data_IF_021257346040
#
_entry.id   IF_021257346040
#
_cell.length_a   1.000
_cell.length_b   1.000
_cell.length_c   1.000
_cell.angle_alpha   90.00
_cell.angle_beta   90.00
_cell.angle_gamma   90.00
#
_symmetry.space_group_name_H-M   'P 1'
#
loop_
_entity.id
_entity.type
_entity.pdbx_description
1 polymer ?
#
# COMPACT_ATOMS: atom_id res chain seq x y z
N UNK A 1 70.82 -0.95 -3.64
CA UNK A 1 69.63 -0.70 -2.96
C UNK A 1 69.08 0.42 -3.65
N UNK A 2 67.76 0.16 -4.54
CA UNK A 2 66.68 1.07 -4.89
C UNK A 2 65.17 0.66 -4.25
N UNK A 3 64.92 1.60 -3.37
CA UNK A 3 63.79 1.31 -3.26
C UNK A 3 62.98 2.72 -3.74
N UNK A 4 61.61 1.94 -4.48
CA UNK A 4 60.88 2.57 -5.15
C UNK A 4 59.47 2.50 -4.20
N UNK A 5 59.01 3.78 -4.13
CA UNK A 5 57.93 3.76 -3.48
C UNK A 5 56.82 3.97 -4.41
N UNK A 6 56.00 2.95 -4.68
CA UNK A 6 54.48 3.12 -4.84
C UNK A 6 53.60 3.84 -4.05
N UNK A 7 52.76 5.16 -4.45
CA UNK A 7 52.01 5.63 -4.25
C UNK A 7 50.84 5.07 -4.96
N UNK A 8 49.52 4.20 -4.24
CA UNK A 8 48.90 3.60 -4.30
C UNK A 8 47.71 4.69 -3.98
N UNK A 9 47.24 5.32 -5.08
CA UNK A 9 46.07 6.65 -5.14
C UNK A 9 44.53 5.81 -4.82
N UNK A 10 44.53 5.63 -3.46
CA UNK A 10 42.79 4.58 -3.27
C UNK A 10 41.69 5.97 -3.90
N UNK A 11 41.34 5.35 -4.84
CA UNK A 11 39.96 6.14 -5.26
C UNK A 11 38.43 5.85 -4.44
N UNK A 12 37.83 6.63 -3.82
CA UNK A 12 36.74 6.70 -3.13
C UNK A 12 35.83 6.71 -3.90
N UNK A 13 34.79 5.57 -4.16
CA UNK A 13 33.91 5.60 -5.08
C UNK A 13 32.70 5.96 -4.61
N UNK A 14 32.21 7.45 -4.56
CA UNK A 14 30.87 7.74 -3.81
C UNK A 14 30.04 6.67 -4.72
N UNK A 15 29.77 5.82 -4.17
CA UNK A 15 28.37 5.04 -4.43
C UNK A 15 27.17 6.15 -4.31
N UNK A 16 26.41 6.89 -5.19
CA UNK A 16 25.65 7.93 -5.32
C UNK A 16 24.61 6.68 -4.91
N UNK A 17 24.12 7.14 -3.57
CA UNK A 17 22.65 6.00 -3.38
C UNK A 17 21.74 6.94 -4.67
N UNK A 18 20.99 6.01 -5.29
CA UNK A 18 19.89 6.54 -6.25
C UNK A 18 19.09 6.28 -5.17
N UNK A 19 18.30 7.47 -5.42
CA UNK A 19 16.95 7.90 -3.93
C UNK A 19 15.74 7.07 -4.21
N UNK A 20 15.97 5.73 -3.41
CA UNK A 20 14.98 4.90 -2.81
C UNK A 20 13.62 5.57 -3.07
N UNK A 21 12.84 5.36 -3.88
CA UNK A 21 11.24 6.05 -3.91
C UNK A 21 11.05 5.00 -3.07
N UNK A 22 10.93 4.55 -1.75
CA UNK A 22 10.72 3.96 -0.77
C UNK A 22 9.06 3.66 -0.42
N UNK A 23 9.45 5.32 -0.16
CA UNK A 23 7.90 5.82 0.16
C UNK A 23 6.33 6.35 -0.77
N UNK A 24 6.64 6.07 -2.03
CA UNK A 24 5.71 6.11 -2.82
C UNK A 24 4.98 4.47 -2.34
N UNK A 25 3.50 5.20 -2.29
CA UNK A 25 2.04 4.51 -2.59
C UNK A 25 1.34 4.41 -3.87
N UNK A 26 1.05 3.43 -4.24
CA UNK A 26 1.80 1.99 -4.18
C UNK A 26 3.60 2.38 -4.17
N UNK A 27 4.41 1.28 -3.85
CA UNK A 27 5.43 1.04 -3.73
C UNK A 27 6.27 0.74 -5.53
N UNK A 28 6.72 1.25 -6.18
CA UNK A 28 7.60 0.51 -7.34
C UNK A 28 7.89 -0.78 -7.78
N UNK A 29 7.67 -1.19 -5.83
CA UNK A 29 8.25 -3.10 -6.22
C UNK A 29 7.09 -3.72 -6.22
N UNK A 30 5.70 -2.90 -5.55
CA UNK A 30 4.72 -3.65 -5.96
C UNK A 30 4.12 -3.83 -7.07
N UNK A 31 4.31 -3.03 -8.07
CA UNK A 31 3.94 -2.87 -9.60
C UNK A 31 2.43 -2.79 -9.52
N UNK A 32 1.91 -2.33 -8.87
CA UNK A 32 0.59 -1.93 -8.62
C UNK A 32 0.40 -0.80 -9.38
N UNK A 33 -0.28 -0.32 -10.46
CA UNK A 33 -0.54 0.90 -11.30
C UNK A 33 -1.11 2.22 -10.43
N UNK A 34 -2.09 2.25 -10.01
CA UNK A 34 -2.69 3.02 -8.83
C UNK A 34 -3.27 2.31 -7.96
N UNK A 35 -3.47 3.06 -7.18
CA UNK A 35 -5.34 3.41 -5.99
C UNK A 35 -6.22 3.58 -7.02
N UNK A 36 -7.44 3.20 -6.61
CA UNK A 36 -8.21 3.81 -7.03
C UNK A 36 -9.55 4.02 -6.04
N UNK A 37 -10.08 4.80 -6.24
CA UNK A 37 -11.42 5.14 -5.42
C UNK A 37 -12.63 5.82 -6.15
N UNK A 38 -13.83 5.10 -6.44
CA UNK A 38 -15.60 5.42 -7.14
C UNK A 38 -15.66 6.28 -6.45
N UNK A 39 -16.84 6.85 -7.31
CA UNK A 39 -17.68 7.85 -6.52
C UNK A 39 -18.75 7.06 -5.96
N UNK A 40 -19.59 8.09 -5.13
CA UNK A 40 -20.37 7.27 -4.01
C UNK A 40 -21.64 6.33 -5.11
N UNK A 41 -21.81 7.24 -6.42
CA UNK A 41 -22.90 6.33 -6.89
C UNK A 41 -22.42 5.34 -8.10
N UNK A 42 -21.10 4.69 -8.32
CA UNK A 42 -20.76 3.48 -9.26
C UNK A 42 -21.41 2.34 -8.90
N UNK A 43 -21.74 1.21 -9.85
CA UNK A 43 -21.94 -0.04 -9.88
C UNK A 43 -20.24 -0.18 -9.14
N UNK A 44 -20.46 -1.06 -7.99
CA UNK A 44 -19.30 -1.94 -7.12
C UNK A 44 -19.00 -2.74 -7.66
N UNK A 45 -19.65 -2.86 -9.00
CA UNK A 45 -19.04 -4.21 -10.24
C UNK A 45 -17.93 -3.49 -10.62
N UNK A 46 -17.14 -2.64 -10.61
CA UNK A 46 -16.23 -2.08 -10.97
C UNK A 46 -14.57 -1.80 -10.00
N UNK A 47 -14.72 -2.78 -9.17
CA UNK A 47 -13.58 -2.84 -8.32
C UNK A 47 -13.30 -1.96 -6.95
N UNK A 48 -14.54 -1.55 -6.74
CA UNK A 48 -14.92 -0.72 -5.30
C UNK A 48 -15.58 -0.64 -4.41
N UNK A 49 -15.80 -1.36 -3.38
CA UNK A 49 -17.04 -2.77 -2.76
C UNK A 49 -17.50 -1.43 -1.63
N UNK A 50 -16.84 -0.39 -1.34
CA UNK A 50 -17.01 0.91 0.02
C UNK A 50 -16.64 2.26 -0.76
N UNK A 51 -16.16 2.32 -1.48
CA UNK A 51 -16.33 3.76 -1.56
C UNK A 51 -15.03 4.28 -1.35
N UNK A 52 -14.22 4.19 -0.21
CA UNK A 52 -13.43 4.50 0.84
C UNK A 52 -11.95 3.25 0.64
N UNK A 53 -11.17 4.48 0.57
CA UNK A 53 -10.10 4.00 0.96
C UNK A 53 -9.03 4.22 2.03
N UNK A 54 -8.33 3.52 2.83
CA UNK A 54 -7.80 4.22 4.34
C UNK A 54 -6.47 4.28 4.04
N UNK A 55 -5.29 4.71 4.10
CA UNK A 55 -3.89 4.57 4.44
C UNK A 55 -3.89 5.29 5.84
N UNK A 56 -2.72 4.33 6.10
CA UNK A 56 -1.77 5.03 7.69
C UNK A 56 -0.17 5.43 7.14
N UNK A 57 0.01 6.29 7.58
CA UNK A 57 1.82 6.75 7.93
C UNK A 57 2.35 6.51 8.89
N UNK A 58 3.09 5.69 9.25
CA UNK A 58 4.09 6.10 10.17
C UNK A 58 5.67 6.73 10.02
N UNK A 59 5.30 7.62 10.86
CA UNK A 59 6.60 8.41 11.37
C UNK A 59 7.47 7.91 12.40
N UNK A 60 8.64 7.94 12.66
CA UNK A 60 9.73 7.05 12.98
C UNK A 60 10.17 7.85 15.03
N UNK A 61 9.14 7.79 15.93
CA UNK A 61 9.92 8.26 17.10
C UNK A 61 10.56 9.49 16.94
N UNK A 62 11.86 9.87 16.18
CA UNK A 62 12.77 10.65 15.86
C UNK A 62 12.75 11.48 15.42
N UNK A 63 11.76 11.38 14.84
CA UNK A 63 11.42 12.39 13.60
C UNK A 63 10.91 13.82 14.38
N UNK A 64 11.83 14.89 14.42
CA UNK A 64 11.14 16.01 15.01
C UNK A 64 10.70 17.45 13.49
N UNK A 65 11.07 17.10 12.79
CA UNK A 65 10.59 17.91 11.33
C UNK A 65 9.56 18.10 10.80
N UNK A 66 9.09 18.70 9.95
CA UNK A 66 7.62 18.18 9.74
C UNK A 66 7.35 17.48 8.40
N UNK A 67 6.71 16.57 8.16
CA UNK A 67 6.40 16.07 7.36
C UNK A 67 5.08 16.25 6.58
N UNK A 68 5.09 15.74 5.32
CA UNK A 68 3.97 16.02 4.24
C UNK A 68 3.47 14.59 3.73
N UNK A 69 1.90 14.82 3.25
CA UNK A 69 1.72 13.78 2.63
C UNK A 69 0.98 14.13 1.60
N UNK A 70 1.66 13.84 0.36
CA UNK A 70 1.41 14.04 -1.15
C UNK A 70 0.73 13.39 -1.81
N UNK A 71 -0.41 13.96 -2.58
CA UNK A 71 -1.34 13.22 -3.10
C UNK A 71 -0.99 13.43 -4.58
N UNK A 72 -0.92 12.52 -5.53
CA UNK A 72 -0.95 12.71 -7.18
C UNK A 72 -2.35 12.36 -7.33
N UNK A 73 -2.38 13.34 -8.81
CA UNK A 73 -3.47 13.44 -9.40
C UNK A 73 -5.09 13.15 -8.40
N UNK A 74 -5.03 14.25 -7.82
CA UNK A 74 -6.54 13.84 -6.71
C UNK A 74 -7.61 14.62 -7.06
N UNK A 75 -7.77 14.73 -8.40
CA UNK A 75 -9.04 15.04 -8.43
C UNK A 75 -8.99 13.77 -10.15
N UNK A 76 -11.03 14.26 -10.42
CA UNK A 76 -11.19 13.02 -11.18
C UNK A 76 -11.52 13.70 -12.54
N UNK A 77 -10.92 12.67 -13.48
CA UNK A 77 -11.24 13.93 -14.86
C UNK A 77 -10.03 13.14 -15.65
N UNK A 78 -9.58 14.31 -16.32
CA UNK A 78 -8.59 14.38 -17.56
C UNK A 78 -8.12 13.11 -18.57
N UNK A 79 -6.86 12.54 -18.20
CA UNK A 79 -6.10 11.55 -18.93
C UNK A 79 -6.15 9.89 -18.12
N UNK A 80 -5.90 10.23 -16.89
CA UNK A 80 -5.46 8.79 -16.00
C UNK A 80 -6.71 8.45 -14.91
N UNK A 81 -7.55 9.38 -14.68
CA UNK A 81 -9.18 8.41 -14.13
C UNK A 81 -10.00 7.57 -14.91
N UNK A 82 -11.16 7.14 -14.25
CA UNK A 82 -11.56 5.56 -15.28
C UNK A 82 -13.02 6.15 -15.36
N UNK A 83 -13.43 7.28 -16.30
CA UNK A 83 -14.26 7.72 -16.76
C UNK A 83 -15.31 7.09 -17.20
N UNK A 84 -16.85 7.01 -16.63
CA UNK A 84 -18.14 6.28 -17.49
C UNK A 84 -18.86 7.40 -18.29
N UNK A 85 -18.21 8.31 -18.55
CA UNK A 85 -19.01 9.06 -19.16
C UNK A 85 -18.49 10.60 -18.96
N UNK A 86 -19.18 11.69 -19.20
CA UNK A 86 -18.76 13.36 -18.19
C UNK A 86 -18.17 13.03 -16.91
N UNK A 87 -16.60 13.13 -16.73
CA UNK A 87 -16.41 13.31 -14.93
C UNK A 87 -17.64 14.28 -14.23
N UNK A 88 -17.98 13.32 -13.56
CA UNK A 88 -19.23 13.66 -12.60
C UNK A 88 -18.59 13.46 -10.64
N UNK A 89 -17.64 12.59 -11.13
CA UNK A 89 -16.77 12.14 -9.59
C UNK A 89 -16.54 13.35 -8.60
N UNK A 90 -16.66 13.38 -7.31
CA UNK A 90 -16.07 13.81 -6.18
C UNK A 90 -15.51 12.86 -5.07
N UNK A 91 -14.16 13.48 -4.66
CA UNK A 91 -13.42 12.28 -3.99
C UNK A 91 -13.00 13.38 -3.16
N UNK A 92 -13.19 12.96 -1.55
CA UNK A 92 -12.32 13.89 -0.76
C UNK A 92 -11.52 12.65 0.30
N UNK A 93 -10.66 13.42 0.24
CA UNK A 93 -9.25 13.37 0.85
C UNK A 93 -8.85 13.89 2.31
N UNK A 94 -9.10 13.08 3.69
CA UNK A 94 -9.71 13.17 4.80
C UNK A 94 -8.44 12.70 5.63
N UNK A 95 -7.48 13.88 6.17
CA UNK A 95 -6.22 13.53 7.06
C UNK A 95 -6.52 13.49 8.58
N UNK A 96 -6.46 12.88 9.18
CA UNK A 96 -6.63 12.46 10.89
C UNK A 96 -5.14 12.37 11.72
N UNK A 97 -5.01 12.65 12.98
CA UNK A 97 -3.95 12.50 14.05
C UNK A 97 -4.83 12.45 15.68
N UNK A 98 -3.83 12.33 16.26
CA UNK A 98 -4.01 12.57 17.72
C UNK A 98 -4.37 10.88 18.12
N UNK A 99 -5.45 10.63 19.23
CA UNK A 99 -5.30 9.50 19.77
C UNK A 99 -6.90 8.84 19.01
N UNK A 100 -6.80 7.44 18.71
CA UNK A 100 -7.57 7.13 18.21
C UNK A 100 -7.87 6.64 16.91
N UNK A 101 -6.97 7.49 16.07
CA UNK A 101 -6.73 7.58 14.55
C UNK A 101 -6.32 6.07 14.03
N UNK A 102 -5.46 5.33 14.72
CA UNK A 102 -4.80 4.03 14.73
C UNK A 102 -5.50 3.32 15.92
N UNK A 103 -5.50 3.71 16.83
CA UNK A 103 -6.11 2.49 18.29
C UNK A 103 -7.76 2.55 17.92
N UNK A 104 -8.40 3.41 17.56
CA UNK A 104 -9.55 3.61 17.49
C UNK A 104 -10.73 2.28 17.22
N UNK A 105 -11.80 2.49 17.71
CA UNK A 105 -12.59 1.52 17.23
C UNK A 105 -13.26 1.12 15.24
N UNK A 106 -12.66 0.27 14.70
CA UNK A 106 -12.36 0.08 13.10
C UNK A 106 -11.55 1.05 12.90
N UNK A 107 -10.62 1.51 13.36
CA UNK A 107 -9.36 2.49 12.53
C UNK A 107 -8.56 1.39 11.42
N UNK A 108 -8.50 0.05 12.00
CA UNK A 108 -7.86 -0.86 11.20
C UNK A 108 -8.39 -1.95 10.32
N UNK A 109 -10.36 -1.76 10.09
CA UNK A 109 -11.16 -2.50 10.15
C UNK A 109 -11.30 -2.24 8.60
N UNK A 110 -10.93 -3.66 7.68
CA UNK A 110 -10.64 -3.12 6.21
C UNK A 110 -11.90 -3.13 5.64
N UNK A 111 -12.97 -3.36 6.69
CA UNK A 111 -14.51 -3.06 6.07
C UNK A 111 -15.46 -2.31 7.16
N UNK A 112 -14.69 -0.88 7.24
CA UNK A 112 -15.49 0.02 8.71
C UNK A 112 -16.95 0.23 8.17
N UNK A 113 -17.49 0.32 9.24
CA UNK A 113 -19.36 0.73 9.66
C UNK A 113 -19.27 1.82 9.99
N UNK A 114 -18.52 2.69 10.56
CA UNK A 114 -18.00 3.89 11.18
C UNK A 114 -18.42 5.27 10.08
N UNK A 115 -19.83 5.63 10.77
CA UNK A 115 -20.59 6.84 9.61
C UNK A 115 -18.96 8.07 9.56
N UNK A 116 -18.26 8.17 10.38
CA UNK A 116 -17.16 9.00 10.43
C UNK A 116 -15.93 7.90 10.64
N UNK A 117 -14.88 8.34 10.35
CA UNK A 117 -13.60 7.74 10.60
C UNK A 117 -12.85 8.12 11.79
N UNK A 118 -12.33 7.05 13.00
CA UNK A 118 -11.89 7.49 13.85
C UNK A 118 -10.75 8.32 14.08
N UNK A 119 -10.08 9.23 15.31
CA UNK A 119 -9.05 9.99 15.15
C UNK A 119 -9.74 11.43 14.77
N UNK A 120 -8.96 12.67 15.14
CA UNK A 120 -9.20 13.63 15.04
C UNK A 120 -8.92 14.68 13.88
N UNK A 121 -10.14 15.00 13.10
CA UNK A 121 -9.55 15.25 11.57
C UNK A 121 -9.01 16.57 11.52
N UNK A 122 -7.99 16.43 10.88
CA UNK A 122 -6.72 17.55 10.67
C UNK A 122 -7.00 18.48 9.69
N UNK A 123 -7.59 17.77 8.50
CA UNK A 123 -7.40 18.72 7.28
C UNK A 123 -8.15 17.76 6.48
N UNK A 124 -9.38 18.20 5.85
CA UNK A 124 -10.16 17.55 4.60
C UNK A 124 -10.06 18.46 3.69
N UNK A 125 -9.77 17.91 1.84
CA UNK A 125 -10.39 18.60 0.74
C UNK A 125 -11.18 17.44 -0.16
N UNK A 126 -11.50 17.91 -0.83
CA UNK A 126 -12.48 17.23 -1.92
C UNK A 126 -11.74 17.93 -3.23
N UNK A 127 -12.34 17.45 -4.25
CA UNK A 127 -11.92 17.22 -5.72
C UNK A 127 -12.68 16.79 -6.44
N UNK A 128 -13.28 17.52 -7.81
CA UNK A 128 -13.73 17.17 -8.71
C UNK A 128 -13.30 17.11 -9.80
N UNK A 129 -13.60 17.04 -10.83
CA UNK A 129 -13.08 17.10 -12.34
C UNK A 129 -12.19 19.09 -12.23
N UNK A 130 -10.79 19.08 -12.31
CA UNK A 130 -10.05 20.16 -11.92
C UNK A 130 -8.58 20.05 -12.66
N UNK A 131 -8.36 20.55 -13.93
CA UNK A 131 -7.41 20.15 -14.61
C UNK A 131 -6.28 20.42 -14.31
N UNK A 132 -6.07 21.56 -13.08
CA UNK A 132 -4.98 21.88 -12.50
C UNK A 132 -3.98 21.26 -11.63
N UNK A 133 -5.26 20.35 -10.70
CA UNK A 133 -4.28 19.25 -10.58
C UNK A 133 -4.64 17.62 -10.95
N UNK A 134 -4.69 17.58 -12.66
CA UNK A 134 -4.36 16.09 -13.33
C UNK A 134 -2.67 16.12 -13.68
N UNK A 135 -2.84 14.97 -13.15
CA UNK A 135 -1.35 14.51 -13.03
C UNK A 135 -0.29 15.26 -12.28
N UNK A 136 -0.89 16.08 -11.27
CA UNK A 136 -0.15 17.04 -9.98
C UNK A 136 -0.04 16.48 -8.80
N UNK A 137 0.68 17.16 -7.59
CA UNK A 137 1.15 16.66 -6.80
C UNK A 137 -0.12 17.80 -5.54
N UNK A 138 -0.69 17.63 -5.10
CA UNK A 138 -1.36 18.13 -4.16
C UNK A 138 -0.83 18.12 -2.68
N UNK A 139 -0.29 18.50 -1.89
CA UNK A 139 0.30 18.41 -0.74
C UNK A 139 -0.06 19.01 0.56
N UNK A 140 -0.53 18.02 1.45
CA UNK A 140 -0.87 17.99 2.73
C UNK A 140 0.03 18.16 3.93
N UNK A 141 0.16 19.67 4.60
CA UNK A 141 1.07 19.72 5.69
C UNK A 141 1.75 21.38 5.50
N UNK A 142 2.87 21.83 6.40
CA UNK A 142 3.53 20.74 7.06
C UNK A 142 2.56 20.47 7.95
N UNK A 143 2.70 19.11 8.04
CA UNK A 143 2.39 18.92 9.81
C UNK A 143 3.79 18.40 10.51
N UNK A 144 2.98 18.91 11.50
CA UNK A 144 3.77 18.42 12.96
C UNK A 144 3.87 17.07 13.43
N UNK A 145 4.67 16.10 13.23
CA UNK A 145 5.33 14.86 13.98
C UNK A 145 4.15 14.43 15.16
N UNK A 146 4.27 15.64 15.92
CA UNK A 146 3.56 15.00 17.07
C UNK A 146 2.39 14.97 17.07
N UNK A 147 1.46 16.03 16.43
CA UNK A 147 0.00 15.70 15.72
C UNK A 147 -0.32 13.94 15.77
N UNK A 148 0.47 13.10 15.24
CA UNK A 148 0.22 11.98 15.14
C UNK A 148 -0.31 11.16 16.19
N UNK A 149 -0.98 10.16 16.25
CA UNK A 149 -1.19 9.47 16.87
C UNK A 149 -0.06 8.27 17.85
N UNK A 150 0.58 8.29 19.02
CA UNK A 150 1.46 7.34 19.27
C UNK A 150 1.25 6.18 19.52
N UNK A 151 2.16 5.37 18.49
CA UNK A 151 1.83 3.98 18.97
C UNK A 151 3.12 2.86 19.23
N UNK A 152 2.35 1.99 20.21
CA UNK A 152 3.77 1.80 20.70
C UNK A 152 4.72 0.62 19.89
N UNK A 153 3.48 -0.50 19.51
CA UNK A 153 3.80 -1.46 18.57
C UNK A 153 4.65 -1.27 17.50
N UNK A 154 4.57 0.14 16.97
CA UNK A 154 5.78 0.61 16.05
C UNK A 154 7.35 2.24 16.53
N UNK A 155 6.86 2.02 17.96
CA UNK A 155 8.22 2.96 18.38
C UNK A 155 7.91 4.16 17.56
N UNK A 156 6.68 4.96 17.15
CA UNK A 156 6.56 5.69 16.49
C UNK A 156 5.11 6.42 16.33
N UNK A 157 4.76 7.21 15.56
CA UNK A 157 3.53 8.40 15.17
C UNK A 157 3.08 7.80 14.44
N UNK A 158 1.27 7.77 14.16
CA UNK A 158 0.78 7.29 12.68
C UNK A 158 -0.17 8.85 12.50
N UNK A 159 -0.04 8.84 11.38
CA UNK A 159 -1.54 9.69 10.33
C UNK A 159 -2.32 8.83 9.75
N UNK A 160 -3.73 8.90 9.65
CA UNK A 160 -4.25 8.42 8.89
C UNK A 160 -5.03 9.25 7.74
N UNK A 161 -4.85 8.95 6.37
CA UNK A 161 -5.65 9.28 5.21
C UNK A 161 -6.88 8.81 4.97
N UNK A 162 -7.77 9.27 4.89
CA UNK A 162 -9.03 8.35 4.32
C UNK A 162 -9.39 9.13 2.60
N UNK A 163 -9.58 8.37 1.65
CA UNK A 163 -9.60 8.97 0.51
C UNK A 163 -11.34 8.46 0.26
N UNK A 164 -12.22 8.94 -0.07
CA UNK A 164 -13.62 8.78 -0.34
C UNK A 164 -14.38 9.18 -1.11
N UNK A 165 -15.21 8.62 -2.22
CA UNK A 165 -16.14 8.99 -2.99
C UNK A 165 -17.25 9.26 -2.52
N UNK A 166 -17.84 11.14 -3.24
CA UNK A 166 -18.69 11.56 -2.35
C UNK A 166 -19.76 11.28 -3.37
N UNK A 167 -19.71 11.98 -4.84
CA UNK A 167 -20.37 11.64 -5.85
C UNK A 167 -20.02 11.38 -6.99
N UNK A 168 -20.61 10.98 -7.71
CA UNK A 168 -20.14 10.32 -9.54
C UNK A 168 -19.72 8.95 -9.22
N UNK A 169 -19.87 8.56 -10.79
CA UNK A 169 -19.65 7.08 -10.94
C UNK A 169 -18.24 6.94 -11.76
N UNK A 170 -17.34 7.81 -11.75
CA UNK A 170 -16.20 7.36 -12.03
C UNK A 170 -14.87 7.10 -11.24
N UNK A 171 -14.19 6.69 -11.72
CA UNK A 171 -13.12 6.01 -10.74
C UNK A 171 -12.17 6.92 -10.79
N UNK A 172 -11.26 7.54 -9.55
CA UNK A 172 -10.09 8.51 -9.55
C UNK A 172 -9.09 7.73 -8.63
N UNK A 173 -7.95 7.72 -10.21
CA UNK A 173 -6.58 7.38 -9.84
C UNK A 173 -5.80 7.76 -9.40
N UNK A 174 -5.25 7.77 -8.04
CA UNK A 174 -4.22 8.39 -7.37
C UNK A 174 -3.14 7.41 -7.06
N UNK A 175 -2.10 8.33 -6.26
CA UNK A 175 -0.97 7.42 -5.93
C UNK A 175 -0.51 8.69 -4.49
N UNK A 176 0.24 8.16 -3.60
CA UNK A 176 0.69 8.89 -2.23
C UNK A 176 1.69 9.02 -2.53
N UNK A 177 2.55 10.26 -1.73
CA UNK A 177 4.15 10.22 -1.10
C UNK A 177 4.37 10.41 0.34
N UNK A 178 4.41 9.70 1.12
CA UNK A 178 5.12 10.38 2.24
C UNK A 178 6.66 10.96 2.62
N UNK A 179 6.35 12.44 2.28
CA UNK A 179 7.55 13.07 2.42
C UNK A 179 8.23 14.36 3.42
N UNK A 180 9.67 14.37 3.40
CA UNK A 180 10.45 15.63 4.09
C UNK A 180 10.10 17.27 3.05
N UNK A 181 9.72 17.11 2.22
CA UNK A 181 9.73 18.25 1.42
C UNK A 181 8.42 18.07 0.99
N UNK A 182 7.93 19.89 1.14
CA UNK A 182 6.61 20.31 0.53
C UNK A 182 6.28 19.95 -1.31
N UNK A 183 7.71 19.80 -1.77
CA UNK A 183 7.34 20.34 -3.17
C UNK A 183 8.18 18.99 -3.80
N UNK A 184 9.35 18.08 -3.10
CA UNK A 184 9.81 16.63 -3.96
C UNK A 184 9.45 15.65 -2.75
N UNK A 185 9.40 14.96 -3.59
CA UNK A 185 9.29 13.23 -3.36
C UNK A 185 10.22 12.31 -2.23
N UNK A 186 10.75 13.48 -1.10
CA UNK A 186 12.08 13.39 -0.36
C UNK A 186 11.33 12.19 0.77
N UNK A 187 11.32 10.80 0.45
CA UNK A 187 11.31 9.74 2.02
C UNK A 187 11.29 10.08 2.95
N UNK A 188 11.03 9.83 4.03
CA UNK A 188 10.89 9.97 5.44
C UNK A 188 11.94 9.06 6.22
N UNK A 189 13.15 9.13 6.56
CA UNK A 189 14.24 7.99 6.88
C UNK A 189 13.44 7.52 7.96
N UNK A 190 13.52 5.88 7.76
CA UNK A 190 12.69 5.27 9.25
C UNK A 190 10.96 4.97 9.08
N UNK A 191 10.19 6.35 8.41
CA UNK A 191 8.85 6.17 7.60
C UNK A 191 8.64 4.98 6.94
N UNK A 192 7.53 4.85 7.29
CA UNK A 192 6.71 3.87 6.31
C UNK A 192 5.58 4.15 5.82
N UNK A 193 4.75 3.78 5.11
CA UNK A 193 2.87 3.56 4.78
C UNK A 193 2.63 2.43 4.65
N UNK A 194 1.82 2.06 5.06
CA UNK A 194 0.50 1.05 5.15
C UNK A 194 -0.95 1.10 5.19
N UNK A 195 -1.50 -0.29 4.56
CA UNK A 195 -3.10 -0.22 4.43
C UNK A 195 -3.57 -1.58 5.05
N UNK A 196 -4.78 -1.67 6.01
CA UNK A 196 -5.61 -3.20 6.03
C UNK A 196 -6.27 -3.66 5.02
N UNK A 197 -6.90 -2.87 4.16
CA UNK A 197 -7.01 -3.08 2.50
C UNK A 197 -6.85 -1.96 1.21
N UNK A 198 -6.69 -2.96 0.58
CA UNK A 198 -6.24 -2.25 -0.59
C UNK A 198 -7.45 -2.10 -1.55
N UNK A 199 -7.98 -1.03 -2.05
CA UNK A 199 -8.78 -0.79 -3.93
C UNK A 199 -7.46 -0.40 -4.88
N UNK A 200 -7.42 -0.98 -5.59
CA UNK A 200 -5.93 -0.48 -6.79
C UNK A 200 -6.79 -1.07 -8.12
N UNK A 201 -5.81 -0.47 -9.22
CA UNK A 201 -5.98 -1.33 -10.42
C UNK A 201 -4.80 -1.71 -10.69
N UNK A 202 -5.33 -3.23 -10.59
CA UNK A 202 -4.29 -4.41 -11.78
C UNK A 202 -3.87 -3.26 -13.17
N UNK A 203 -2.55 -3.12 -13.73
CA UNK A 203 -1.94 -3.17 -15.04
C UNK A 203 -2.77 -3.76 -16.62
N UNK A 204 -2.90 -2.95 -17.36
CA UNK A 204 -3.24 -3.09 -18.45
C UNK A 204 -1.98 -3.56 -19.17
N UNK A 205 -1.71 -4.75 -19.67
CA UNK A 205 -0.76 -4.91 -19.88
C UNK A 205 -0.94 -6.85 -21.32
N UNK A 206 -0.53 -5.98 -22.38
CA UNK A 206 -0.25 -7.37 -23.77
C UNK A 206 0.68 -8.34 -23.12
N UNK A 207 1.22 -8.62 -22.37
CA UNK A 207 2.57 -9.50 -21.55
C UNK A 207 2.11 -9.98 -20.06
N UNK A 208 2.58 -11.20 -19.31
CA UNK A 208 2.65 -10.94 -18.02
C UNK A 208 3.15 -10.28 -16.95
N UNK A 209 2.10 -9.76 -16.03
CA UNK A 209 2.71 -8.81 -15.40
C UNK A 209 2.31 -9.53 -13.83
N UNK A 210 3.10 -9.15 -12.75
CA UNK A 210 3.30 -10.09 -11.75
C UNK A 210 3.20 -8.87 -10.59
N UNK A 211 1.76 -8.20 -10.22
CA UNK A 211 1.88 -7.62 -8.94
C UNK A 211 1.93 -8.17 -7.55
N UNK A 212 2.61 -7.41 -6.84
CA UNK A 212 3.27 -7.75 -5.48
C UNK A 212 2.37 -7.23 -4.23
N UNK A 213 1.73 -7.83 -3.25
CA UNK A 213 1.30 -6.90 -2.08
C UNK A 213 2.12 -8.13 -0.79
N UNK A 214 2.31 -7.20 0.70
CA UNK A 214 3.37 -7.88 1.28
C UNK A 214 2.55 -7.78 2.86
N UNK A 215 1.12 -8.26 2.95
CA UNK A 215 1.15 -8.64 4.53
C UNK A 215 1.90 -8.40 5.37
N UNK A 216 1.96 -8.30 6.50
CA UNK A 216 3.15 -8.41 8.05
C UNK A 216 2.20 -9.59 9.10
N UNK A 217 3.29 -10.49 9.04
CA UNK A 217 2.67 -11.43 9.97
C UNK A 217 3.29 -11.25 11.24
N UNK A 218 2.79 -11.10 12.20
CA UNK A 218 3.17 -10.89 13.71
C UNK A 218 3.43 -12.58 14.29
N UNK A 219 4.20 -12.58 15.95
CA UNK A 219 4.02 -13.77 16.62
C UNK A 219 3.08 -14.33 17.01
N UNK A 220 1.92 -13.54 16.79
CA UNK A 220 0.60 -14.40 17.26
C UNK A 220 0.00 -15.20 16.13
N UNK A 221 0.12 -14.66 14.79
CA UNK A 221 -0.59 -15.26 13.96
C UNK A 221 -0.16 -16.75 13.40
N UNK A 222 -1.17 -17.41 13.65
CA UNK A 222 -1.23 -18.99 13.21
C UNK A 222 -1.26 -19.45 11.91
N UNK A 223 -2.87 -18.78 11.49
CA UNK A 223 -3.20 -18.82 9.63
C UNK A 223 -3.54 -17.46 9.62
N UNK A 224 -3.82 -17.22 8.32
CA UNK A 224 -4.16 -16.03 7.18
C UNK A 224 -5.47 -16.74 6.44
N UNK A 225 -6.44 -15.34 6.36
CA UNK A 225 -7.42 -15.64 5.34
C UNK A 225 -7.01 -14.37 4.47
N UNK A 226 -6.78 -14.99 3.44
CA UNK A 226 -6.64 -13.64 2.05
C UNK A 226 -8.64 -13.54 1.44
N UNK A 227 -8.89 -12.42 1.80
CA UNK A 227 -9.87 -11.99 0.44
C UNK A 227 -9.57 -11.73 -0.34
N UNK A 228 -10.34 -11.21 -1.43
CA UNK A 228 -10.57 -10.78 -2.69
C UNK A 228 -11.58 -10.41 -2.91
N UNK A 229 -11.98 -8.94 -4.42
CA UNK A 229 -13.09 -8.66 -4.64
C UNK A 229 -13.06 -8.19 -6.15
N UNK A 230 -13.69 -8.65 -7.05
CA UNK A 230 -14.13 -8.03 -8.45
C UNK A 230 -12.76 -8.69 -9.21
N UNK A 231 -11.87 -9.45 -9.03
CA UNK A 231 -10.59 -9.67 -9.57
C UNK A 231 -10.97 -9.93 -11.50
N UNK A 232 -12.12 -10.90 -12.05
CA UNK A 232 -12.53 -11.24 -12.68
C UNK A 232 -12.69 -12.50 -13.08
N UNK A 233 -11.58 -12.74 -12.23
CA UNK A 233 -10.95 -14.40 -12.89
C UNK A 233 -9.40 -13.35 -13.55
N UNK A 234 -9.05 -12.69 -13.54
CA UNK A 234 -8.13 -11.89 -14.79
C UNK A 234 -6.43 -12.16 -13.82
N UNK A 235 -6.35 -12.41 -13.26
CA UNK A 235 -5.31 -12.69 -12.01
C UNK A 235 -4.99 -13.85 -11.83
N UNK A 236 -4.46 -14.74 -11.95
CA UNK A 236 -4.05 -15.57 -10.41
C UNK A 236 -3.07 -15.35 -9.53
N UNK A 237 -3.10 -16.09 -8.29
CA UNK A 237 -2.48 -15.61 -6.78
C UNK A 237 -1.85 -16.66 -6.25
N UNK A 238 -0.64 -16.65 -6.39
CA UNK A 238 0.31 -17.24 -5.60
C UNK A 238 1.16 -16.92 -4.36
N UNK A 239 1.15 -17.45 -3.05
CA UNK A 239 1.14 -16.92 -1.86
C UNK A 239 2.65 -17.62 -2.08
N UNK A 240 3.83 -16.88 -1.51
CA UNK A 240 5.52 -17.00 -1.43
C UNK A 240 5.96 -16.54 0.24
N UNK A 241 6.78 -17.10 0.39
CA UNK A 241 7.51 -16.61 1.56
C UNK A 241 8.61 -16.91 2.32
N UNK A 242 9.42 -16.77 2.87
CA UNK A 242 10.85 -17.65 3.61
C UNK A 242 10.18 -19.40 4.10
N UNK A 243 9.12 -19.72 4.02
CA UNK A 243 8.75 -20.75 4.32
C UNK A 243 7.55 -21.76 3.27
N UNK A 244 7.37 -20.65 2.54
CA UNK A 244 6.35 -21.70 1.28
C UNK A 244 6.96 -20.43 -0.10
N UNK A 245 7.06 -21.88 -1.19
CA UNK A 245 7.42 -21.44 -2.36
C UNK A 245 6.28 -21.46 -3.62
N UNK A 246 5.40 -20.60 -3.21
CA UNK A 246 4.14 -20.26 -4.35
C UNK A 246 2.57 -21.50 -3.77
N UNK A 247 2.04 -20.88 -3.24
CA UNK A 247 0.73 -21.92 -2.59
C UNK A 247 -0.07 -21.45 -3.56
N UNK A 248 -0.72 -22.10 -4.27
CA UNK A 248 -2.10 -21.18 -5.00
C UNK A 248 -3.15 -20.67 -4.21
N UNK A 249 -3.77 -19.50 -4.58
CA UNK A 249 -4.88 -19.21 -3.86
C UNK A 249 -6.11 -18.75 -4.83
N UNK A 250 -7.13 -19.32 -4.36
CA UNK A 250 -8.30 -18.16 -5.10
C UNK A 250 -8.81 -17.09 -5.45
N UNK A 251 -9.32 -16.51 -7.04
CA UNK A 251 -9.61 -15.26 -7.54
C UNK A 251 -10.92 -14.79 -7.26
N UNK A 252 -11.41 -13.74 -6.93
CA UNK A 252 -13.41 -13.72 -7.29
C UNK A 252 -13.10 -13.71 -8.91
N UNK A 253 -14.87 -13.55 -9.19
CA UNK A 253 -14.93 -13.21 -10.49
C UNK A 253 -16.00 -11.77 -9.91
N UNK A 254 -16.77 -11.39 -11.25
CA UNK A 254 -17.20 -10.24 -11.19
C UNK A 254 -18.01 -9.61 -10.28
N UNK A 255 -18.11 -9.05 -9.47
CA UNK A 255 -18.91 -8.45 -8.08
C UNK A 255 -19.00 -9.67 -7.10
N UNK A 256 -17.74 -10.71 -6.76
CA UNK A 256 -18.04 -11.62 -6.21
C UNK A 256 -17.11 -11.91 -4.92
N UNK A 257 -16.89 -11.99 -3.91
CA UNK A 257 -15.81 -11.79 -2.47
C UNK A 257 -15.49 -13.42 -2.87
N UNK A 258 -14.12 -13.92 -2.68
CA UNK A 258 -14.25 -15.12 -2.68
C UNK A 258 -12.58 -14.82 -1.39
N UNK A 259 -12.28 -15.93 -0.83
CA UNK A 259 -11.22 -16.25 -0.45
C UNK A 259 -10.38 -17.57 0.06
N UNK A 260 -8.99 -17.58 0.77
CA UNK A 260 -8.46 -18.61 1.19
C UNK A 260 -7.49 -18.49 2.08
N UNK A 261 -7.81 -19.80 2.85
CA UNK A 261 -6.75 -19.80 4.18
C UNK A 261 -5.71 -20.40 4.30
N UNK A 262 -4.37 -20.12 4.42
CA UNK A 262 -3.01 -20.76 4.36
C UNK A 262 -2.88 -20.52 6.19
N UNK A 263 -2.33 -21.67 6.46
CA UNK A 263 -1.70 -21.77 7.60
C UNK A 263 0.06 -20.99 7.70
N UNK A 264 0.47 -20.57 8.41
CA UNK A 264 1.56 -19.88 9.01
C UNK A 264 2.20 -20.49 9.76
N UNK A 265 3.86 -20.88 8.94
CA UNK A 265 4.99 -21.34 9.98
C UNK A 265 5.28 -20.47 10.88
N UNK A 266 6.14 -20.75 11.75
CA UNK A 266 7.03 -20.17 13.27
C UNK A 266 8.10 -19.34 12.28
N UNK A 267 8.58 -19.82 11.20
CA UNK A 267 9.86 -19.23 10.28
C UNK A 267 9.54 -17.83 10.16
N UNK A 268 7.87 -17.61 9.85
CA UNK A 268 7.52 -16.40 8.70
C UNK A 268 6.59 -15.28 10.00
N UNK A 269 7.00 -15.57 11.10
CA UNK A 269 6.98 -14.27 12.19
C UNK A 269 7.70 -13.79 12.15
N UNK A 270 7.16 -11.96 12.19
CA UNK A 270 7.93 -11.07 11.86
C UNK A 270 8.56 -10.30 10.84
N UNK A 271 8.01 -11.22 9.39
CA UNK A 271 7.90 -10.93 8.01
C UNK A 271 6.65 -10.71 7.51
N UNK A 272 7.25 -9.98 6.31
CA UNK A 272 5.86 -10.16 4.90
C UNK A 272 6.03 -11.11 3.95
N UNK A 273 4.92 -11.49 3.87
CA UNK A 273 4.52 -12.93 2.70
C UNK A 273 4.74 -12.25 1.34
N UNK A 274 4.49 -12.80 0.23
CA UNK A 274 4.69 -12.21 -0.58
C UNK A 274 3.79 -12.53 -1.76
N UNK A 275 2.88 -12.02 -1.96
CA UNK A 275 1.16 -12.06 -2.74
C UNK A 275 1.55 -12.11 -4.15
N UNK A 276 1.52 -12.45 -4.68
CA UNK A 276 1.46 -12.24 -6.31
C UNK A 276 0.47 -12.35 -7.10
N UNK A 277 -0.05 -11.52 -7.76
CA UNK A 277 -1.64 -11.33 -8.81
C UNK A 277 -0.65 -11.46 -9.61
N UNK A 278 -0.74 -12.27 -10.96
CA UNK A 278 -0.21 -12.47 -11.69
C UNK A 278 -1.40 -12.62 -12.88
N UNK A 279 -1.60 -10.97 -13.67
CA UNK A 279 -2.68 -11.12 -14.77
C UNK A 279 -1.65 -11.43 -16.18
N UNK A 280 -2.30 -11.50 -16.71
CA UNK A 280 -1.96 -11.48 -18.31
C UNK A 280 -3.02 -11.39 -19.25
N UNK A 281 -4.17 -10.40 -18.85
CA UNK A 281 -5.38 -9.70 -19.45
C UNK A 281 -5.05 -8.47 -20.31
N UNK A 282 -5.28 -7.93 -21.22
CA UNK A 282 -4.73 -6.85 -21.94
C UNK A 282 -5.77 -5.48 -21.25
N UNK A 283 -6.61 -5.63 -20.94
CA UNK A 283 -7.64 -4.86 -20.06
C UNK A 283 -7.25 -4.88 -18.77
N UNK A 284 -6.99 -3.32 -18.53
CA UNK A 284 -7.04 -3.11 -16.68
C UNK A 284 -7.90 -3.55 -15.85
N UNK A 285 -8.10 -4.04 -14.64
CA UNK A 285 -9.28 -4.19 -13.52
C UNK A 285 -9.02 -3.55 -12.26
N UNK A 286 -9.55 -3.46 -12.10
CA UNK A 286 -9.80 -2.97 -10.44
C UNK A 286 -10.14 -3.81 -9.42
N UNK A 287 -9.62 -3.49 -8.05
CA UNK A 287 -10.19 -4.74 -7.54
C UNK A 287 -9.77 -4.50 -6.08
N UNK A 288 -10.52 -4.99 -5.06
CA UNK A 288 -9.88 -4.53 -3.15
C UNK A 288 -9.47 -6.43 -2.92
N UNK A 289 -8.63 -6.15 -2.07
CA UNK A 289 -7.71 -6.70 -1.35
C UNK A 289 -7.86 -7.44 0.01
N UNK A 290 -7.35 -7.58 0.83
CA UNK A 290 -7.14 -7.58 2.37
C UNK A 290 -7.17 -8.84 2.89
N UNK A 291 -5.86 -9.17 3.92
CA UNK A 291 -5.82 -10.39 4.74
C UNK A 291 -6.49 -10.18 6.08
N UNK A 292 -6.77 -11.33 7.14
CA UNK A 292 -7.49 -11.52 8.19
C UNK A 292 -6.46 -12.39 9.53
N UNK A 293 -5.84 -12.36 10.38
CA UNK A 293 -5.71 -13.95 10.76
C UNK A 293 -6.76 -14.72 11.17
N UNK A 294 -6.36 -15.53 12.38
CA UNK A 294 -7.51 -16.80 12.47
C UNK A 294 -8.67 -16.34 13.41
N UNK A 295 -8.55 -14.81 13.83
CA UNK A 295 -9.30 -14.09 14.61
C UNK A 295 -10.48 -13.44 14.15
N UNK A 296 -9.94 -12.74 12.33
CA UNK A 296 -10.83 -12.44 11.89
C UNK A 296 -9.84 -10.90 12.27
N UNK A 297 -9.12 -10.84 12.77
CA UNK A 297 -8.12 -9.35 12.84
C UNK A 297 -7.37 -9.06 11.23
N UNK A 298 -7.46 -7.81 10.91
CA UNK A 298 -6.45 -7.28 9.68
C UNK A 298 -5.08 -7.43 9.88
N UNK A 299 -4.33 -7.66 8.98
CA UNK A 299 -3.06 -8.00 8.82
C UNK A 299 -2.67 -7.03 8.04
N UNK A 300 -1.58 -5.81 8.17
CA UNK A 300 -1.08 -4.39 7.33
C UNK A 300 -0.27 -5.14 6.37
N UNK A 301 -0.49 -4.49 5.38
CA UNK A 301 0.16 -4.47 4.29
C UNK A 301 1.58 -3.05 4.23
N UNK A 302 2.86 -3.45 4.33
CA UNK A 302 3.59 -1.87 4.16
C UNK A 302 4.08 -1.66 2.89
N UNK A 303 4.12 -0.39 2.58
CA UNK A 303 4.49 -0.19 1.27
C UNK A 303 6.17 -0.35 0.88
N UNK A 304 6.80 -0.29 2.33
CA UNK A 304 8.28 -0.88 2.33
C UNK A 304 7.66 -2.46 3.13
N UNK A 305 8.26 -3.63 2.56
CA UNK A 305 7.68 -4.58 3.05
C UNK A 305 8.99 -4.85 4.55
N UNK A 306 8.43 -5.60 5.54
CA UNK A 306 9.21 -5.40 7.01
C UNK A 306 9.97 -6.37 6.75
N UNK A 307 11.44 -6.69 6.99
CA UNK A 307 12.03 -7.69 6.87
C UNK A 307 12.70 -7.76 5.24
N UNK A 308 12.28 -6.71 4.58
CA UNK A 308 12.74 -7.16 2.90
C UNK A 308 11.58 -8.05 1.77
N UNK A 309 11.58 -7.77 0.83
CA UNK A 309 10.96 -8.91 0.08
C UNK A 309 11.09 -10.19 0.18
N UNK A 310 10.43 -11.38 1.01
CA UNK A 310 10.75 -12.33 0.98
C UNK A 310 11.78 -13.49 0.15
N UNK A 311 12.69 -13.93 0.42
CA UNK A 311 13.28 -14.85 -0.19
C UNK A 311 13.40 -16.65 0.18
N UNK A 312 12.27 -17.34 -0.52
CA UNK A 312 12.37 -18.54 0.28
C UNK A 312 13.48 -19.52 0.05
N UNK A 313 13.60 -19.78 1.49
CA UNK A 313 14.74 -20.82 2.00
C UNK A 313 14.68 -22.21 1.47
N UNK A 314 15.72 -22.37 0.89
CA UNK A 314 15.53 -23.99 0.87
C UNK A 314 16.30 -24.90 1.77
N UNK A 315 15.37 -25.82 2.64
CA UNK A 315 15.99 -26.72 3.45
C UNK A 315 16.52 -28.24 2.54
N UNK A 316 17.74 -27.73 2.79
CA UNK A 316 18.54 -28.49 1.77
C UNK A 316 18.99 -29.74 3.04
N UNK A 317 18.07 -30.76 2.89
CA UNK A 317 18.12 -32.28 4.00
C UNK A 317 19.84 -32.67 3.19
N UNK A 318 20.97 -32.85 3.45
CA UNK A 318 22.24 -33.57 3.24
C UNK A 318 22.03 -34.66 3.92
N UNK A 319 21.10 -35.49 3.42
CA UNK A 319 21.35 -37.28 3.84
C UNK A 319 22.70 -37.59 3.25
N UNK A 320 23.92 -37.31 4.39
CA UNK A 320 24.50 -37.86 4.75
C UNK A 320 24.76 -39.91 4.43
N UNK A 321 25.05 -40.19 3.35
CA UNK A 321 25.35 -41.34 3.59
C UNK A 321 26.51 -42.03 4.27
N UNK A 322 26.49 -42.76 5.54
CA UNK A 322 27.71 -43.03 6.09
C UNK A 322 27.81 -45.04 5.25
#
# INVERSE_FOLDING_TARGET
MKHSFWFCSAALAVLAAAPAHAQAVPNPGERVESLITFGAQSDKQWGDDDFTQTFFFLIPERQRTPVYIRVWDPDCGGKNDDLKGAANTTTSFSLYGGAGTFSGPQARDPRPTNAVPSGRLLKSQTFGNEPKYDGKWYTFGPLNPLEGEPVDEFKGRVFKLVAKGLTGNDGNLYRYFFSTSPTENVSVEGGNAFTYEYCFRLPATASKTTVHLYPFVNDKVVSIKQSNFDVDNAATLNVFSIAKNGQPGAMSGDGEWTSSVFPIANKEHGLSLDFRLTSTKPAPNDLVFYVTDQYDTALPFFAIPLGGRPRYQYDIGVKIHR
#
